data_IF_753592750771
#
_entry.id   IF_753592750771
#
_cell.length_a   1.000
_cell.length_b   1.000
_cell.length_c   1.000
_cell.angle_alpha   90.00
_cell.angle_beta   90.00
_cell.angle_gamma   90.00
#
_symmetry.space_group_name_H-M   'P 1'
#
loop_
_entity.id
_entity.type
_entity.pdbx_description
1 polymer ?
#
# COMPACT_ATOMS: atom_id res chain seq x y z
N UNK A 1 9.68 20.67 -40.59
CA UNK A 1 9.17 20.73 -38.85
C UNK A 1 9.23 19.37 -38.49
N UNK A 2 9.97 19.03 -37.80
CA UNK A 2 10.13 17.56 -37.40
C UNK A 2 9.51 17.53 -36.02
N UNK A 3 8.51 16.96 -36.20
CA UNK A 3 7.39 16.83 -34.97
C UNK A 3 7.78 15.73 -33.96
N UNK A 4 8.57 16.16 -32.71
CA UNK A 4 8.84 14.50 -31.85
C UNK A 4 7.88 14.44 -31.19
N UNK A 5 7.55 12.76 -30.46
CA UNK A 5 6.91 12.28 -29.82
C UNK A 5 6.74 12.42 -28.52
N UNK A 6 5.98 12.92 -27.95
CA UNK A 6 5.80 13.53 -26.61
C UNK A 6 5.49 12.28 -26.24
N UNK A 7 6.61 11.27 -25.78
CA UNK A 7 7.07 10.47 -24.53
C UNK A 7 5.67 10.50 -23.39
N UNK A 8 4.79 10.21 -23.71
CA UNK A 8 3.87 10.63 -22.18
C UNK A 8 4.35 9.32 -21.02
N UNK A 9 4.97 10.09 -20.30
CA UNK A 9 5.25 9.08 -18.94
C UNK A 9 4.38 8.81 -18.00
N UNK A 10 4.42 7.32 -18.80
CA UNK A 10 2.82 6.59 -18.64
C UNK A 10 3.12 6.93 -16.59
N UNK A 11 1.91 7.50 -16.18
CA UNK A 11 1.64 7.98 -14.13
C UNK A 11 1.77 6.60 -13.94
N UNK A 12 1.12 5.61 -14.43
CA UNK A 12 0.98 3.78 -14.05
C UNK A 12 2.35 3.48 -13.69
N UNK A 13 3.14 3.84 -14.60
CA UNK A 13 5.00 3.11 -14.70
C UNK A 13 5.36 3.65 -12.81
N UNK A 14 5.27 5.15 -12.58
CA UNK A 14 5.72 6.05 -11.24
C UNK A 14 5.45 4.67 -10.20
N UNK A 15 3.53 4.67 -10.25
CA UNK A 15 3.08 4.55 -8.98
C UNK A 15 3.02 3.13 -8.87
N UNK A 16 3.44 2.29 -9.75
CA UNK A 16 4.10 0.84 -10.03
C UNK A 16 5.14 0.43 -9.46
N UNK A 17 6.17 1.28 -10.04
CA UNK A 17 7.51 1.53 -9.53
C UNK A 17 7.67 1.19 -7.85
N UNK A 18 7.03 2.43 -7.30
CA UNK A 18 6.97 2.70 -5.87
C UNK A 18 6.74 1.91 -5.35
N UNK A 19 5.11 1.31 -5.68
CA UNK A 19 4.70 0.49 -4.99
C UNK A 19 5.90 -0.84 -4.96
N UNK A 20 5.99 -1.07 -6.04
CA UNK A 20 6.55 -2.52 -6.31
C UNK A 20 8.11 -2.24 -4.88
N UNK A 21 8.90 -1.26 -5.34
CA UNK A 21 10.46 -0.68 -4.22
C UNK A 21 9.55 -1.27 -2.67
N UNK A 22 8.56 -0.37 -2.08
CA UNK A 22 8.13 -0.67 -1.07
C UNK A 22 7.59 -1.66 -0.43
N UNK A 23 6.64 -2.55 -1.73
CA UNK A 23 6.70 -3.65 -0.82
C UNK A 23 7.53 -5.16 -1.02
N UNK A 24 8.36 -4.76 -2.16
CA UNK A 24 9.47 -5.77 -1.95
C UNK A 24 10.32 -5.55 -0.47
N UNK A 25 10.69 -4.22 -0.35
CA UNK A 25 11.57 -4.19 0.22
C UNK A 25 10.60 -4.65 2.03
N UNK A 26 9.60 -4.60 2.35
CA UNK A 26 8.50 -4.86 3.38
C UNK A 26 8.41 -6.35 3.19
N UNK A 27 8.38 -6.80 2.11
CA UNK A 27 8.14 -8.52 1.79
C UNK A 27 9.22 -9.04 1.92
N UNK A 28 10.51 -8.93 2.25
CA UNK A 28 11.81 -9.30 2.35
C UNK A 28 11.98 -9.15 3.86
N UNK A 29 11.91 -8.22 4.78
CA UNK A 29 11.68 -8.09 6.28
C UNK A 29 10.78 -8.91 6.97
N UNK A 30 9.94 -8.91 6.47
CA UNK A 30 8.48 -9.82 6.80
C UNK A 30 9.37 -11.75 7.00
N UNK A 31 9.66 -11.92 5.35
CA UNK A 31 10.47 -13.42 5.36
C UNK A 31 11.92 -13.61 6.27
N UNK A 32 12.48 -12.44 6.63
CA UNK A 32 13.42 -12.95 7.40
C UNK A 32 13.01 -12.76 8.63
N UNK A 33 12.02 -12.00 9.44
CA UNK A 33 11.60 -13.05 10.47
C UNK A 33 10.58 -13.72 11.02
N UNK A 34 10.17 -14.04 9.79
CA UNK A 34 9.44 -15.51 10.25
C UNK A 34 10.06 -16.33 9.15
N UNK A 35 10.84 -16.83 8.97
CA UNK A 35 11.10 -17.66 8.22
C UNK A 35 9.97 -18.92 7.79
N UNK A 36 9.70 -19.53 6.63
CA UNK A 36 8.88 -20.28 6.05
C UNK A 36 8.82 -21.81 6.96
N UNK A 37 10.00 -21.94 7.48
CA UNK A 37 10.36 -23.13 7.70
C UNK A 37 9.34 -23.42 9.47
N UNK A 38 8.87 -22.59 9.98
CA UNK A 38 7.94 -22.42 10.90
C UNK A 38 6.32 -22.63 10.65
N UNK A 39 5.35 -24.06 10.70
CA UNK A 39 4.55 -24.05 9.67
C UNK A 39 3.33 -24.37 10.76
N UNK A 40 3.35 -23.55 11.87
CA UNK A 40 2.40 -23.70 12.79
C UNK A 40 0.87 -23.02 11.72
N UNK A 41 -0.29 -23.13 11.98
CA UNK A 41 -1.62 -22.58 11.16
C UNK A 41 -1.62 -21.12 12.05
N UNK A 42 -1.00 -21.22 12.94
CA UNK A 42 -1.06 -19.49 13.71
C UNK A 42 0.00 -18.37 13.18
N UNK A 43 1.57 -19.13 13.04
CA UNK A 43 2.39 -18.15 11.79
C UNK A 43 2.09 -18.28 10.64
N UNK A 44 1.08 -19.27 9.75
CA UNK A 44 0.69 -18.59 8.65
C UNK A 44 -0.44 -17.77 8.04
N UNK A 45 -1.27 -17.32 9.82
CA UNK A 45 -2.02 -16.78 9.31
C UNK A 45 -1.57 -15.37 9.56
N UNK A 46 -0.89 -15.28 10.49
CA UNK A 46 -0.13 -14.30 11.18
C UNK A 46 0.57 -13.65 9.81
N UNK A 47 1.24 -14.19 9.30
CA UNK A 47 2.61 -14.01 7.85
C UNK A 47 1.03 -13.47 7.00
N UNK A 48 0.42 -14.05 6.57
CA UNK A 48 -0.80 -13.28 5.79
C UNK A 48 -0.96 -11.89 6.28
N UNK A 49 -1.62 -11.83 7.49
CA UNK A 49 -2.06 -10.43 7.75
C UNK A 49 -0.92 -9.31 7.67
N UNK A 50 0.50 -9.92 8.21
CA UNK A 50 1.22 -8.83 7.90
C UNK A 50 1.56 -8.93 6.30
N UNK A 51 1.68 -9.70 5.27
CA UNK A 51 1.71 -9.49 3.82
C UNK A 51 0.52 -8.25 3.56
N UNK A 52 -0.68 -8.59 3.91
CA UNK A 52 -1.85 -7.78 3.53
C UNK A 52 -1.50 -6.46 4.05
N UNK A 53 -1.34 -6.33 5.34
CA UNK A 53 -0.72 -5.01 5.90
C UNK A 53 0.49 -4.27 5.20
N UNK A 54 1.47 -5.11 5.21
CA UNK A 54 2.42 -3.89 3.88
C UNK A 54 2.12 -3.94 3.20
N UNK A 55 1.32 -4.39 2.09
CA UNK A 55 0.56 -4.48 0.68
C UNK A 55 -0.05 -3.17 1.05
N UNK A 56 -1.00 -2.76 1.98
CA UNK A 56 -1.67 -1.66 2.14
C UNK A 56 -1.20 -0.78 2.80
N UNK A 57 -0.31 -0.88 3.31
CA UNK A 57 1.16 0.38 3.68
C UNK A 57 1.57 0.70 2.53
N UNK A 58 2.48 -0.39 1.33
CA UNK A 58 3.09 0.04 0.18
C UNK A 58 2.24 1.05 -0.71
N UNK A 59 0.91 0.48 -0.77
CA UNK A 59 0.23 1.50 -1.55
C UNK A 59 -0.12 2.71 -1.45
N UNK A 60 -0.46 2.76 0.32
CA UNK A 60 -0.60 4.45 0.66
C UNK A 60 0.50 5.09 0.39
N UNK A 61 1.87 4.80 1.03
CA UNK A 61 3.14 5.42 0.56
C UNK A 61 3.24 5.85 -0.97
N UNK A 62 3.07 4.82 -1.68
CA UNK A 62 3.12 5.12 -3.27
C UNK A 62 2.60 6.60 -3.83
N UNK A 63 1.13 6.39 -3.66
CA UNK A 63 0.57 7.87 -3.85
C UNK A 63 0.89 9.33 -3.37
N UNK A 64 1.82 9.36 -2.54
CA UNK A 64 2.53 10.35 -1.46
C UNK A 64 1.52 10.78 -0.44
N UNK A 65 1.77 11.73 0.05
CA UNK A 65 0.74 11.93 1.63
C UNK A 65 -0.61 12.96 1.30
N UNK A 66 -0.75 13.43 0.18
CA UNK A 66 -1.56 14.35 -0.49
C UNK A 66 -3.37 13.90 -0.42
N UNK A 67 -3.38 12.34 -0.42
CA UNK A 67 -4.65 11.94 -0.83
C UNK A 67 -4.94 11.25 0.60
N UNK A 68 -6.59 11.86 1.09
CA UNK A 68 -7.31 11.68 1.92
C UNK A 68 -7.00 10.23 2.14
N UNK A 69 -7.76 9.15 1.49
CA UNK A 69 -7.55 8.03 2.06
C UNK A 69 -6.70 7.52 2.50
N UNK A 70 -5.08 7.86 1.78
CA UNK A 70 -3.89 7.33 2.02
C UNK A 70 -3.63 7.53 3.72
N UNK A 71 -3.90 9.03 4.02
CA UNK A 71 -3.62 9.46 4.89
C UNK A 71 -4.29 9.03 6.34
N UNK A 72 -5.87 8.57 6.01
CA UNK A 72 -6.56 7.54 6.73
C UNK A 72 -6.13 6.34 6.98
N UNK A 73 -6.03 5.59 6.05
CA UNK A 73 -5.00 4.33 5.89
C UNK A 73 -4.05 3.83 6.68
N UNK A 74 -3.09 4.60 6.68
CA UNK A 74 -1.94 5.03 7.45
C UNK A 74 -2.30 5.55 8.91
N UNK A 75 -3.08 6.37 8.97
CA UNK A 75 -3.41 6.38 10.61
C UNK A 75 -3.82 4.90 11.28
N UNK A 76 -4.77 4.16 10.22
CA UNK A 76 -5.64 3.30 11.22
C UNK A 76 -4.17 2.53 11.39
N UNK A 77 -3.17 2.28 11.02
CA UNK A 77 -1.82 1.69 10.96
C UNK A 77 -1.24 1.77 11.98
N UNK A 78 -0.71 3.01 12.53
CA UNK A 78 -0.63 3.71 14.07
C UNK A 78 -1.10 3.81 15.00
N UNK A 79 -2.36 3.65 14.66
CA UNK A 79 -3.18 3.77 15.96
C UNK A 79 -3.00 2.10 16.94
N UNK A 80 -2.99 1.25 15.46
CA UNK A 80 -2.96 -0.22 16.32
C UNK A 80 -1.56 -0.62 17.09
N UNK A 81 -1.07 0.64 16.80
CA UNK A 81 0.71 0.27 17.72
C UNK A 81 0.49 0.91 19.39
N UNK A 82 -0.96 2.02 18.81
CA UNK A 82 -0.78 2.72 20.37
C UNK A 82 -1.31 2.11 21.30
N UNK A 83 -1.99 1.36 21.05
CA UNK A 83 -3.68 0.78 21.73
C UNK A 83 -2.79 -0.17 22.54
N UNK A 84 -1.43 -0.84 23.00
CA UNK A 84 -0.44 -0.80 24.12
C UNK A 84 0.01 0.06 25.03
N UNK A 85 0.23 0.97 24.35
CA UNK A 85 0.10 2.00 25.39
C UNK A 85 -0.66 3.00 25.72
N UNK A 86 -0.77 2.95 27.03
CA UNK A 86 -2.36 3.38 27.57
C UNK A 86 -1.98 4.97 27.41
N UNK A 87 -2.58 5.64 26.69
CA UNK A 87 -2.82 7.19 26.63
C UNK A 87 -3.81 7.51 25.25
N UNK A 88 -5.10 7.46 25.63
CA UNK A 88 -5.79 7.91 24.78
C UNK A 88 -5.33 9.42 24.45
N UNK A 89 -4.36 10.21 23.56
CA UNK A 89 -4.33 11.34 23.10
C UNK A 89 -5.00 11.01 22.12
N UNK A 90 -6.01 12.50 22.11
CA UNK A 90 -5.94 12.73 21.21
C UNK A 90 -5.40 13.68 19.66
N UNK A 91 -5.00 12.33 18.89
CA UNK A 91 -3.95 12.90 18.28
C UNK A 91 -4.31 13.89 17.21
N UNK A 92 -4.44 15.08 16.72
CA UNK A 92 -5.14 15.71 16.17
C UNK A 92 -4.81 15.33 15.12
N UNK A 93 -5.91 14.48 14.55
CA UNK A 93 -5.62 14.16 12.86
C UNK A 93 -6.12 15.47 11.96
N UNK A 94 -4.74 16.05 11.69
CA UNK A 94 -4.54 16.98 11.02
C UNK A 94 -5.38 16.30 9.80
N UNK A 95 -6.65 17.14 9.62
CA UNK A 95 -7.77 17.03 8.17
C UNK A 95 -8.15 15.54 7.94
N UNK A 96 -8.92 14.81 8.59
CA UNK A 96 -9.61 13.91 8.42
C UNK A 96 -10.75 14.22 8.66
N UNK A 97 -11.19 15.06 9.45
CA UNK A 97 -12.67 15.74 9.60
C UNK A 97 -13.00 16.31 8.38
N UNK A 98 -12.58 17.03 7.66
CA UNK A 98 -13.04 18.12 6.21
C UNK A 98 -14.22 17.35 5.96
N UNK A 99 -15.42 17.69 5.67
CA UNK A 99 -16.18 17.03 4.78
C UNK A 99 -15.52 17.48 3.33
N UNK A 100 -15.55 15.71 2.29
CA UNK A 100 -15.26 15.97 1.09
C UNK A 100 -16.00 16.47 0.41
N UNK A 101 -15.96 17.65 -0.71
CA UNK A 101 -17.25 17.86 -1.83
C UNK A 101 -17.25 16.67 -2.14
N UNK A 102 -18.26 16.79 -3.16
CA UNK A 102 -18.73 15.12 -4.27
C UNK A 102 -18.39 15.32 -5.42
N UNK A 103 -17.11 15.94 -5.68
CA UNK A 103 -16.01 16.10 -6.75
C UNK A 103 -14.66 15.43 -6.48
N UNK A 104 -14.45 15.75 -5.21
CA UNK A 104 -13.11 15.26 -4.55
C UNK A 104 -13.38 13.86 -4.34
N UNK A 105 -14.53 13.39 -3.47
CA UNK A 105 -14.51 12.02 -3.70
C UNK A 105 -14.64 10.99 -4.61
N UNK A 106 -15.08 11.74 -5.85
CA UNK A 106 -14.84 11.11 -6.80
C UNK A 106 -13.64 11.15 -7.39
N UNK A 107 -12.68 11.86 -7.25
CA UNK A 107 -11.09 12.16 -7.68
C UNK A 107 -10.79 10.61 -6.86
N UNK A 108 -10.45 10.99 -5.15
CA UNK A 108 -10.08 10.23 -4.85
C UNK A 108 -10.46 8.30 -4.58
N UNK A 109 -11.54 8.28 -5.59
CA UNK A 109 -12.23 7.22 -5.72
C UNK A 109 -11.41 6.25 -6.65
N UNK A 110 -11.56 7.01 -7.72
CA UNK A 110 -10.95 6.80 -9.08
C UNK A 110 -9.54 6.84 -8.96
N UNK A 111 -9.16 7.50 -8.43
CA UNK A 111 -7.16 7.71 -7.46
C UNK A 111 -7.22 6.23 -7.04
N UNK A 112 -8.28 5.77 -6.01
CA UNK A 112 -8.10 4.60 -5.31
C UNK A 112 -8.11 3.40 -5.75
N UNK A 113 -9.26 3.60 -6.88
CA UNK A 113 -9.64 2.13 -7.86
C UNK A 113 -8.06 2.03 -8.59
N UNK A 114 -7.76 3.09 -9.43
CA UNK A 114 -6.15 2.90 -10.19
C UNK A 114 -4.93 2.42 -9.00
N UNK A 115 -4.85 2.59 -7.96
CA UNK A 115 -3.80 2.34 -6.82
C UNK A 115 -4.70 0.53 -6.78
N UNK A 116 -5.46 -0.26 -6.17
CA UNK A 116 -5.70 -1.26 -6.09
C UNK A 116 -5.42 -2.27 -7.43
N UNK A 117 -6.12 -1.73 -8.74
CA UNK A 117 -5.83 -2.04 -9.79
C UNK A 117 -4.13 -2.99 -10.07
N UNK A 118 -3.64 -1.64 -9.48
CA UNK A 118 -1.97 -1.48 -9.97
C UNK A 118 -1.67 -2.53 -8.43
N UNK A 119 -2.04 -2.16 -7.27
CA UNK A 119 -1.72 -3.60 -6.64
C UNK A 119 -1.88 -5.19 -6.92
N UNK A 120 -3.07 -5.20 -7.51
CA UNK A 120 -3.80 -6.42 -7.70
C UNK A 120 -2.44 -7.44 -9.29
N UNK A 121 -2.48 -6.46 -10.31
CA UNK A 121 -1.20 -6.51 -10.64
C UNK A 121 0.22 -7.20 -10.43
N UNK A 122 0.59 -6.24 -9.59
CA UNK A 122 2.13 -6.59 -8.93
C UNK A 122 2.06 -7.92 -8.27
N UNK A 123 0.66 -7.95 -7.44
CA UNK A 123 0.82 -8.99 -6.61
C UNK A 123 0.39 -10.68 -7.58
N UNK A 124 -0.62 -10.70 -8.75
CA UNK A 124 -0.58 -11.29 -9.63
C UNK A 124 1.12 -11.32 -9.95
N UNK A 125 1.51 -10.99 -10.72
CA UNK A 125 3.34 -10.89 -11.44
C UNK A 125 4.19 -11.77 -10.24
N UNK A 126 4.19 -11.36 -9.31
CA UNK A 126 4.70 -12.05 -7.63
C UNK A 126 4.34 -13.21 -7.67
N UNK A 127 2.81 -13.71 -7.63
CA UNK A 127 2.33 -15.17 -8.12
C UNK A 127 3.02 -15.84 -9.15
N UNK A 128 2.72 -15.05 -10.35
CA UNK A 128 3.21 -16.03 -11.09
C UNK A 128 4.78 -16.35 -11.49
N UNK A 129 5.60 -15.16 -10.51
CA UNK A 129 7.17 -15.74 -10.78
C UNK A 129 7.85 -17.11 -9.90
N UNK A 130 6.97 -17.07 -8.91
CA UNK A 130 7.34 -18.25 -7.89
C UNK A 130 6.54 -19.17 -8.38
N UNK A 131 5.30 -19.36 -9.62
CA UNK A 131 4.98 -21.00 -10.32
C UNK A 131 5.76 -21.10 -11.45
N UNK A 132 6.37 -20.16 -12.05
CA UNK A 132 7.55 -20.34 -13.34
C UNK A 132 8.80 -20.58 -12.61
N UNK A 133 8.80 -20.29 -11.25
CA UNK A 133 10.20 -20.65 -10.89
C UNK A 133 10.42 -22.02 -10.46
N UNK A 134 9.58 -22.86 -10.38
CA UNK A 134 9.50 -23.88 -9.79
C UNK A 134 9.16 -24.75 -11.15
#
# INVERSE_FOLDING_TARGET
MMNTPQQVKNPSSSLKSRFITRFLGALTKITAEDPILSSSPTRIFQRYRRIKVASNKSMAYSVRSRRIWSRAMLSRFRSRRSAFSGRRSSVKTTNCGEAMDVCNLLDETAHYIKCLTTQVQVMRKIVDFYHLSK
#
